data_IF_010547422906
#
_entry.id   IF_010547422906
#
_cell.length_a   1.000
_cell.length_b   1.000
_cell.length_c   1.000
_cell.angle_alpha   90.00
_cell.angle_beta   90.00
_cell.angle_gamma   90.00
#
_symmetry.space_group_name_H-M   'P 1'
#
loop_
_entity.id
_entity.type
_entity.pdbx_description
1 polymer ?
#
# COMPACT_ATOMS: atom_id res chain seq x y z
N UNK A 1 8.83 -21.00 6.98
CA UNK A 1 7.49 -20.89 7.11
C UNK A 1 7.38 -18.96 6.97
N UNK A 2 8.20 -18.54 7.91
CA UNK A 2 8.47 -16.90 7.32
C UNK A 2 8.94 -16.50 6.32
N UNK A 3 9.68 -17.15 6.08
CA UNK A 3 9.83 -16.78 4.56
C UNK A 3 9.09 -16.23 3.18
N UNK A 4 7.82 -16.85 3.30
CA UNK A 4 6.79 -17.10 2.51
C UNK A 4 6.18 -15.53 2.70
N UNK A 5 6.04 -15.59 3.68
CA UNK A 5 4.83 -14.20 4.69
C UNK A 5 5.79 -12.88 3.99
N UNK A 6 7.23 -12.97 4.14
CA UNK A 6 8.31 -12.12 4.25
C UNK A 6 8.00 -11.54 2.50
N UNK A 7 8.13 -12.49 1.79
CA UNK A 7 8.01 -12.33 0.54
C UNK A 7 6.60 -11.42 -0.41
N UNK A 8 5.60 -12.41 0.58
CA UNK A 8 4.36 -12.16 0.36
C UNK A 8 4.29 -10.42 0.32
N UNK A 9 4.56 -10.35 1.68
CA UNK A 9 4.20 -8.61 1.87
C UNK A 9 5.03 -8.12 0.74
N UNK A 10 6.17 -7.83 0.58
CA UNK A 10 7.30 -7.33 -0.39
C UNK A 10 6.64 -6.99 -1.36
N UNK A 11 5.95 -8.19 -2.10
CA UNK A 11 5.40 -8.18 -3.11
C UNK A 11 3.88 -6.89 -3.46
N UNK A 12 3.13 -7.33 -2.05
CA UNK A 12 1.93 -6.20 -1.81
C UNK A 12 2.78 -4.72 -1.64
N UNK A 13 3.34 -4.67 -1.60
CA UNK A 13 4.35 -3.40 -0.87
C UNK A 13 4.87 -3.05 -2.36
N UNK A 14 5.23 -3.76 -3.40
CA UNK A 14 5.36 -3.11 -4.85
C UNK A 14 3.97 -3.39 -5.34
N UNK A 15 3.05 -4.09 -5.28
CA UNK A 15 1.63 -3.61 -5.61
C UNK A 15 1.19 -2.43 -5.49
N UNK A 16 0.95 -1.83 -4.27
CA UNK A 16 0.22 -0.59 -3.70
C UNK A 16 1.58 0.47 -4.55
N UNK A 17 2.99 0.19 -4.72
CA UNK A 17 3.19 1.70 -5.69
C UNK A 17 3.07 1.41 -7.19
N UNK A 18 2.93 0.60 -7.41
CA UNK A 18 2.13 0.39 -9.27
C UNK A 18 0.99 1.30 -9.07
N UNK A 19 -0.09 0.45 -8.33
CA UNK A 19 -0.93 1.57 -8.10
C UNK A 19 -0.91 3.05 -7.90
N UNK A 20 -0.22 3.33 -7.00
CA UNK A 20 0.08 4.50 -6.60
C UNK A 20 0.79 5.57 -7.66
N UNK A 21 1.80 4.58 -8.79
CA UNK A 21 1.87 5.55 -9.71
C UNK A 21 0.72 5.30 -10.59
N UNK A 22 0.12 4.64 -10.74
CA UNK A 22 -1.20 4.71 -11.85
C UNK A 22 -1.87 5.57 -11.68
N UNK A 23 -1.94 6.04 -10.72
CA UNK A 23 -3.29 7.11 -9.80
C UNK A 23 -2.37 8.21 -10.35
N UNK A 24 -1.11 8.39 -10.58
CA UNK A 24 -0.17 9.87 -10.47
C UNK A 24 -0.34 10.05 -12.42
N UNK A 25 -0.29 8.83 -12.98
CA UNK A 25 -0.60 8.74 -14.32
C UNK A 25 -2.04 9.46 -15.12
N UNK A 26 -2.70 8.91 -14.32
CA UNK A 26 -4.05 9.33 -14.50
C UNK A 26 -4.18 10.99 -14.14
N UNK A 27 -4.45 11.06 -13.21
CA UNK A 27 -4.19 12.84 -12.67
C UNK A 27 -3.34 13.48 -13.52
N UNK A 28 -2.26 13.14 -14.51
CA UNK A 28 -1.58 13.64 -15.26
C UNK A 28 -2.31 13.50 -16.85
N UNK A 29 -2.76 12.46 -16.98
CA UNK A 29 -3.58 12.98 -18.33
C UNK A 29 -4.83 13.58 -18.00
N UNK A 30 -5.55 13.47 -16.81
CA UNK A 30 -6.71 14.41 -16.26
C UNK A 30 -6.02 15.93 -16.97
N UNK A 31 -4.77 16.39 -16.40
CA UNK A 31 -4.44 17.72 -16.00
C UNK A 31 -4.09 18.06 -17.84
N UNK A 32 -3.63 17.66 -18.32
CA UNK A 32 -3.18 17.34 -19.91
C UNK A 32 -4.44 17.44 -20.60
N UNK A 33 -5.60 16.88 -20.32
CA UNK A 33 -6.88 17.19 -20.86
C UNK A 33 -7.53 18.60 -20.49
N UNK A 34 -7.14 18.63 -19.34
CA UNK A 34 -7.57 20.26 -19.06
C UNK A 34 -6.92 21.36 -19.35
N UNK A 35 -5.92 20.98 -20.06
CA UNK A 35 -4.93 22.59 -20.65
C UNK A 35 -5.70 22.39 -22.05
N UNK A 36 -6.04 21.80 -22.21
CA UNK A 36 -6.62 21.32 -24.05
C UNK A 36 -8.32 22.24 -24.15
N UNK A 37 -8.86 22.55 -22.62
CA UNK A 37 -10.05 23.11 -22.78
C UNK A 37 -10.10 24.76 -23.20
N UNK A 38 -8.93 25.45 -22.77
CA UNK A 38 -9.15 26.47 -22.78
C UNK A 38 -9.19 27.72 -24.05
N UNK A 39 -9.34 26.69 -25.20
CA UNK A 39 -8.99 27.30 -26.46
C UNK A 39 -9.69 26.52 -27.25
N UNK A 40 -9.97 25.20 -27.13
CA UNK A 40 -10.23 24.95 -28.81
C UNK A 40 -11.51 24.18 -28.62
N UNK A 41 -12.68 24.16 -27.60
CA UNK A 41 -13.74 22.84 -27.88
C UNK A 41 -15.47 24.05 -27.87
N UNK A 42 -15.12 25.72 -28.21
CA UNK A 42 -15.91 26.16 -28.83
C UNK A 42 -17.72 25.89 -28.33
N UNK A 43 -18.05 24.99 -27.85
CA UNK A 43 -19.86 24.56 -27.52
C UNK A 43 -20.00 24.88 -26.09
N UNK A 44 -20.67 25.08 -25.44
CA UNK A 44 -20.80 25.42 -24.14
C UNK A 44 -21.90 23.96 -23.60
N UNK A 45 -22.41 22.85 -24.60
CA UNK A 45 -22.79 21.55 -24.13
C UNK A 45 -21.12 21.22 -23.90
N UNK A 46 -20.64 20.90 -24.56
CA UNK A 46 -18.90 20.24 -24.78
C UNK A 46 -17.98 20.56 -23.86
N UNK A 47 -17.69 21.88 -23.45
CA UNK A 47 -17.38 22.68 -22.03
C UNK A 47 -17.90 22.04 -20.72
N UNK A 48 -19.94 22.02 -20.82
CA UNK A 48 -20.88 21.18 -19.91
C UNK A 48 -20.15 19.93 -19.02
N UNK A 49 -19.84 19.14 -20.48
CA UNK A 49 -19.45 17.61 -20.30
C UNK A 49 -18.56 17.80 -20.10
N UNK A 50 -17.31 18.16 -20.51
CA UNK A 50 -16.13 18.38 -20.13
C UNK A 50 -15.58 18.65 -18.36
N UNK A 51 -16.81 19.68 -18.19
CA UNK A 51 -16.12 19.89 -16.57
C UNK A 51 -17.10 19.04 -15.73
N UNK A 52 -17.88 18.78 -16.12
CA UNK A 52 -18.66 17.12 -15.45
C UNK A 52 -17.58 16.20 -15.63
N UNK A 53 -16.71 15.70 -16.47
CA UNK A 53 -16.15 14.79 -16.94
C UNK A 53 -15.32 14.88 -15.85
N UNK A 54 -14.40 15.99 -15.76
CA UNK A 54 -13.33 16.68 -15.27
C UNK A 54 -13.41 16.54 -13.59
N UNK A 55 -14.46 16.94 -13.19
CA UNK A 55 -15.22 16.69 -11.87
C UNK A 55 -15.16 15.13 -11.15
N UNK A 56 -15.86 14.45 -12.28
CA UNK A 56 -16.27 12.72 -11.91
C UNK A 56 -14.93 12.05 -11.60
N UNK A 57 -13.98 12.30 -12.65
CA UNK A 57 -12.27 11.71 -12.34
C UNK A 57 -12.14 12.20 -11.66
N UNK A 58 -11.39 13.72 -11.18
CA UNK A 58 -10.89 14.18 -9.48
C UNK A 58 -11.41 13.24 -8.47
N UNK A 59 -12.85 13.55 -8.62
CA UNK A 59 -13.04 12.81 -7.43
C UNK A 59 -13.24 10.92 -7.44
N UNK A 60 -13.43 10.56 -8.55
CA UNK A 60 -12.71 9.09 -8.46
C UNK A 60 -11.21 8.63 -8.34
N UNK A 61 -10.48 9.46 -8.64
CA UNK A 61 -8.71 9.16 -8.62
C UNK A 61 -8.77 9.62 -6.82
N UNK A 62 -9.45 10.68 -6.40
CA UNK A 62 -9.10 10.49 -4.84
C UNK A 62 -10.03 9.49 -4.18
N UNK A 63 -11.31 9.09 -4.30
CA UNK A 63 -11.53 8.06 -3.85
C UNK A 63 -10.62 6.34 -3.84
N UNK A 64 -9.60 6.40 -5.34
CA UNK A 64 -9.08 5.32 -5.30
C UNK A 64 -7.90 5.79 -4.77
N UNK A 65 -7.31 6.73 -4.36
CA UNK A 65 -6.04 7.15 -3.78
C UNK A 65 -6.04 6.61 -1.62
N UNK A 66 -7.28 7.08 -1.03
CA UNK A 66 -7.49 6.70 -0.11
C UNK A 66 -7.87 5.31 0.02
N UNK A 67 -8.56 4.42 -0.82
CA UNK A 67 -8.81 3.08 -0.82
C UNK A 67 -7.27 2.27 -0.71
N UNK A 68 -6.35 2.63 -1.71
CA UNK A 68 -5.09 2.18 -1.77
C UNK A 68 -4.25 2.80 -0.53
N UNK A 69 -4.26 3.55 -0.05
CA UNK A 69 -3.67 4.24 1.39
C UNK A 69 -4.34 3.07 2.29
N UNK A 70 -5.76 2.92 2.64
CA UNK A 70 -5.94 1.90 3.42
C UNK A 70 -5.32 0.63 3.46
N UNK A 71 -5.53 0.65 2.16
CA UNK A 71 -4.75 -1.23 1.73
C UNK A 71 -3.23 -1.24 1.77
N UNK A 72 -2.40 0.27 1.92
CA UNK A 72 -1.00 0.23 2.31
C UNK A 72 -1.03 0.04 3.94
N UNK A 73 -1.65 1.27 4.62
CA UNK A 73 -1.75 0.99 6.14
C UNK A 73 -1.96 -0.71 6.65
N UNK A 74 -3.03 -1.20 6.16
CA UNK A 74 -3.18 -2.78 6.26
C UNK A 74 -2.26 -3.50 6.28
N UNK A 75 -1.37 -3.77 4.92
CA UNK A 75 -0.66 -4.13 4.45
C UNK A 75 0.43 -4.13 5.76
N UNK A 76 0.97 -2.80 5.87
CA UNK A 76 2.18 -2.21 6.70
C UNK A 76 1.60 -2.76 8.32
N UNK A 77 0.49 -2.51 8.56
CA UNK A 77 0.33 -3.22 9.56
C UNK A 77 0.37 -4.60 10.08
N UNK A 78 -0.32 -5.50 9.23
CA UNK A 78 -0.14 -6.90 9.33
C UNK A 78 1.39 -7.47 9.17
N UNK A 79 2.27 -6.65 8.52
CA UNK A 79 3.94 -6.99 8.03
C UNK A 79 4.18 -6.33 9.60
N UNK A 80 4.27 -5.49 10.35
CA UNK A 80 4.53 -5.12 11.89
C UNK A 80 4.23 -6.12 12.86
N UNK A 81 3.22 -6.80 12.98
CA UNK A 81 2.33 -7.79 13.72
C UNK A 81 3.06 -9.08 13.69
N UNK A 82 3.41 -9.55 12.14
CA UNK A 82 4.20 -10.61 12.06
C UNK A 82 5.25 -10.84 12.41
N UNK A 83 6.33 -9.54 12.01
CA UNK A 83 7.84 -9.54 12.43
C UNK A 83 7.80 -9.51 13.85
N UNK A 84 6.74 -8.82 14.78
CA UNK A 84 6.89 -8.30 16.26
C UNK A 84 6.61 -10.06 16.37
N UNK A 85 5.60 -10.53 16.20
CA UNK A 85 5.55 -12.03 16.51
C UNK A 85 6.61 -13.06 16.44
N UNK A 86 7.34 -12.74 15.26
CA UNK A 86 8.42 -13.91 15.11
C UNK A 86 9.67 -13.54 15.97
N UNK A 87 9.84 -12.40 16.43
CA UNK A 87 10.84 -11.80 16.87
C UNK A 87 10.61 -11.97 18.59
N UNK A 88 9.20 -12.32 19.43
CA UNK A 88 8.27 -12.74 20.56
C UNK A 88 8.62 -13.80 20.44
N UNK A 89 8.59 -14.89 19.42
CA UNK A 89 8.20 -16.14 19.79
C UNK A 89 10.09 -16.77 19.65
N UNK A 90 11.05 -15.60 18.65
CA UNK A 90 12.34 -16.59 18.61
C UNK A 90 13.35 -16.30 20.04
N UNK A 91 12.18 -14.95 20.60
CA UNK A 91 13.04 -13.93 22.00
C UNK A 91 12.61 -15.84 22.99
N UNK A 92 11.59 -16.09 23.19
CA UNK A 92 10.47 -17.00 23.83
C UNK A 92 11.50 -18.27 23.80
N UNK A 93 11.42 -19.00 22.48
CA UNK A 93 12.53 -20.08 22.26
C UNK A 93 14.28 -19.63 22.76
N UNK A 94 14.22 -19.06 22.82
CA UNK A 94 16.25 -18.75 22.80
C UNK A 94 16.01 -18.70 24.37
N UNK A 95 15.16 -17.96 25.24
CA UNK A 95 15.06 -18.05 26.61
C UNK A 95 15.12 -19.62 27.07
N UNK A 96 13.93 -20.17 26.31
CA UNK A 96 13.52 -21.44 27.09
C UNK A 96 15.06 -22.76 26.37
N UNK A 97 15.70 -22.36 25.53
CA UNK A 97 16.58 -22.94 25.38
C UNK A 97 17.79 -22.37 26.50
N UNK A 98 18.07 -21.18 26.72
CA UNK A 98 18.85 -21.02 27.72
C UNK A 98 18.90 -21.91 29.20
N UNK A 99 17.42 -21.36 29.35
CA UNK A 99 16.84 -22.35 30.65
C UNK A 99 16.91 -24.03 30.78
N UNK A 100 17.19 -24.50 29.72
CA UNK A 100 17.43 -25.69 29.75
C UNK A 100 18.61 -26.32 29.55
N UNK A 101 19.63 -25.04 28.85
CA UNK A 101 21.01 -25.75 29.63
C UNK A 101 21.57 -25.22 30.60
N UNK A 102 21.20 -24.41 31.09
CA UNK A 102 21.31 -24.01 32.56
C UNK A 102 20.83 -24.76 33.72
N UNK A 103 20.05 -25.86 33.41
CA UNK A 103 19.46 -26.96 34.42
C UNK A 103 19.95 -28.41 33.78
N UNK A 104 20.64 -28.70 32.83
CA UNK A 104 21.46 -29.43 32.36
C UNK A 104 22.96 -29.88 33.11
N UNK A 105 23.36 -28.61 33.56
CA UNK A 105 25.01 -28.54 34.58
C UNK A 105 24.78 -29.38 35.65
N UNK A 106 23.72 -30.16 36.31
CA UNK A 106 23.33 -30.35 37.95
C UNK A 106 23.18 -31.34 38.06
N UNK A 107 24.52 -32.51 37.99
CA UNK A 107 24.38 -33.76 38.66
C UNK A 107 25.62 -34.64 37.43
N UNK A 108 26.47 -34.94 38.58
CA UNK A 108 28.30 -35.62 37.62
C UNK A 108 29.23 -34.87 38.04
#
# INVERSE_FOLDING_TARGET
>A
MGDQFKVDTDQLGRFIDTLQQSLKDLDEARKALSHVRADQIGTPRLDEACDTFQGKWKYGSEQLSEMIGAISEGVKSNKLSYEEFEKNLAAALTKMANTIDSSGGGQG
#
